data_IF_411061773976
#
_entry.id   IF_411061773976
#
_cell.length_a   1.000
_cell.length_b   1.000
_cell.length_c   1.000
_cell.angle_alpha   90.00
_cell.angle_beta   90.00
_cell.angle_gamma   90.00
#
_symmetry.space_group_name_H-M   'P 1'
#
loop_
_entity.id
_entity.type
_entity.pdbx_description
1 polymer ?
#
# COMPACT_ATOMS: atom_id res chain seq x y z
N UNK A 1 -25.21 30.06 2.09
CA UNK A 1 -24.81 28.43 2.59
C UNK A 1 -24.19 28.28 1.65
N UNK A 2 -22.69 28.06 1.61
CA UNK A 2 -22.01 27.30 0.83
C UNK A 2 -22.80 25.88 0.68
N UNK A 3 -22.89 24.78 -0.51
CA UNK A 3 -23.12 24.01 -0.47
C UNK A 3 -21.57 22.90 -0.39
N UNK A 4 -21.57 22.19 1.11
CA UNK A 4 -20.39 21.31 1.06
C UNK A 4 -20.30 20.12 0.02
N UNK A 5 -19.30 20.16 -0.91
CA UNK A 5 -18.76 19.37 -2.10
C UNK A 5 -19.18 18.20 -1.12
N UNK A 6 -19.84 17.21 -1.73
CA UNK A 6 -19.95 15.83 -1.54
C UNK A 6 -19.24 15.18 -2.63
N UNK A 7 -18.55 13.90 -1.74
CA UNK A 7 -17.77 12.94 -3.07
C UNK A 7 -18.93 11.27 -2.62
N UNK A 8 -18.71 10.46 -3.17
CA UNK A 8 -18.92 8.75 -3.26
C UNK A 8 -17.70 8.68 -2.22
N UNK A 9 -18.00 7.18 -1.25
CA UNK A 9 -17.38 6.41 -0.44
C UNK A 9 -17.34 5.26 -0.19
N UNK A 10 -17.02 4.38 -0.14
CA UNK A 10 -17.10 2.79 -0.16
C UNK A 10 -17.02 2.63 1.29
N UNK A 11 -17.76 2.96 2.00
CA UNK A 11 -17.79 2.61 3.99
C UNK A 11 -17.94 1.51 4.49
N UNK A 12 -17.21 0.89 5.00
CA UNK A 12 -17.23 -0.67 5.90
C UNK A 12 -17.75 -0.42 7.11
N UNK A 13 -19.33 -0.55 7.25
CA UNK A 13 -19.55 -0.56 8.29
C UNK A 13 -19.82 -1.74 9.69
N UNK A 14 -19.11 -2.77 9.42
CA UNK A 14 -18.98 -3.90 10.30
C UNK A 14 -18.67 -4.61 9.51
N UNK A 15 -18.78 -5.80 10.03
CA UNK A 15 -18.53 -7.10 9.57
C UNK A 15 -19.09 -7.84 8.55
N UNK A 16 -18.75 -7.92 6.77
CA UNK A 16 -19.65 -8.41 6.06
C UNK A 16 -20.52 -6.99 5.56
N UNK A 17 -20.51 -5.90 6.14
CA UNK A 17 -21.30 -5.04 5.85
C UNK A 17 -20.63 -3.45 5.34
N UNK A 18 -21.02 -3.27 3.67
CA UNK A 18 -20.37 -2.14 2.72
C UNK A 18 -21.24 -1.33 2.01
N UNK A 19 -21.10 -0.28 1.86
CA UNK A 19 -22.00 0.47 1.22
C UNK A 19 -21.36 1.89 0.60
N UNK A 20 -21.95 2.10 -0.71
CA UNK A 20 -21.39 3.42 -0.98
C UNK A 20 -22.47 4.62 -0.58
N UNK A 21 -21.86 5.44 -0.05
CA UNK A 21 -22.27 6.65 0.98
C UNK A 21 -22.06 8.08 0.22
N UNK A 22 -22.44 8.95 0.63
CA UNK A 22 -22.66 10.53 0.16
C UNK A 22 -21.53 10.75 1.40
N UNK A 23 -19.98 11.32 1.07
CA UNK A 23 -19.78 12.37 2.44
C UNK A 23 -19.30 13.57 1.88
N UNK A 24 -19.04 14.40 2.90
CA UNK A 24 -18.57 15.28 2.69
C UNK A 24 -17.03 15.12 2.23
N UNK A 25 -16.18 15.98 1.72
CA UNK A 25 -14.44 16.01 0.85
C UNK A 25 -14.22 16.70 2.19
N UNK A 26 -12.81 15.90 2.42
CA UNK A 26 -12.16 16.01 3.96
C UNK A 26 -11.18 17.48 3.76
N UNK A 27 -11.61 18.12 4.85
CA UNK A 27 -10.69 19.32 5.75
C UNK A 27 -9.24 18.72 5.31
N UNK A 28 -8.48 19.64 4.98
CA UNK A 28 -7.06 19.43 5.00
C UNK A 28 -6.48 19.83 6.04
N UNK A 29 -5.60 18.92 7.13
CA UNK A 29 -4.45 19.58 8.20
C UNK A 29 -3.26 20.64 7.40
N UNK A 30 -2.54 21.29 8.08
CA UNK A 30 -1.60 22.16 7.58
C UNK A 30 -0.76 20.71 6.97
N UNK A 31 0.04 20.99 6.12
CA UNK A 31 1.00 19.90 5.27
C UNK A 31 0.38 18.32 5.38
N UNK A 32 -1.22 18.84 4.89
CA UNK A 32 -1.72 17.56 3.95
C UNK A 32 -2.42 17.97 2.46
N UNK A 33 -2.32 17.11 1.85
CA UNK A 33 -2.64 17.19 0.32
C UNK A 33 -4.26 16.74 0.43
N UNK A 34 -4.80 16.97 -0.71
CA UNK A 34 -6.51 16.44 -1.34
C UNK A 34 -5.89 15.62 -2.38
N UNK A 35 -6.24 14.18 -2.37
CA UNK A 35 -5.62 13.62 -3.98
C UNK A 35 -6.74 13.04 -4.49
N UNK A 36 -7.24 13.14 -5.63
CA UNK A 36 -8.14 12.66 -6.52
C UNK A 36 -7.80 11.13 -6.64
N UNK A 37 -8.50 10.48 -6.37
CA UNK A 37 -8.33 9.11 -6.09
C UNK A 37 -8.04 8.50 -7.81
N UNK A 38 -7.54 7.59 -8.64
CA UNK A 38 -7.81 7.06 -9.70
C UNK A 38 -7.84 5.95 -9.64
N UNK A 39 -6.79 5.05 -9.14
CA UNK A 39 -6.75 4.01 -8.61
C UNK A 39 -6.25 3.48 -7.20
N UNK A 40 -7.17 2.18 -6.78
CA UNK A 40 -6.90 2.27 -4.95
C UNK A 40 -7.03 0.01 -5.58
N UNK A 41 -5.85 -0.61 -4.67
CA UNK A 41 -5.76 -1.73 -4.55
C UNK A 41 -7.05 -2.20 -3.67
N UNK A 42 -7.04 -3.53 -3.29
CA UNK A 42 -7.49 -3.97 -1.92
C UNK A 42 -5.98 -5.43 -1.94
N UNK A 43 -6.38 -5.33 -0.33
CA UNK A 43 -5.50 -5.96 0.10
C UNK A 43 -6.28 -6.90 1.08
N UNK A 44 -5.13 -8.24 1.58
CA UNK A 44 -5.50 -9.31 2.19
C UNK A 44 -5.83 -8.71 3.58
N UNK A 45 -5.54 -7.19 3.65
CA UNK A 45 -5.96 -6.88 5.07
C UNK A 45 -6.97 -6.22 5.09
N UNK A 46 -7.57 -5.38 3.71
CA UNK A 46 -8.73 -5.50 3.66
C UNK A 46 -10.04 -6.60 3.83
N UNK A 47 -9.85 -7.44 3.14
CA UNK A 47 -10.75 -8.90 3.45
C UNK A 47 -10.74 -9.50 4.67
N UNK A 48 -9.60 -9.21 5.37
CA UNK A 48 -9.64 -9.64 7.34
C UNK A 48 -10.33 -8.56 7.83
N UNK A 49 -10.07 -6.87 7.30
CA UNK A 49 -11.12 -6.08 8.11
C UNK A 49 -12.68 -6.16 8.05
N UNK A 50 -12.98 -6.82 6.34
CA UNK A 50 -14.19 -6.97 5.74
C UNK A 50 -14.76 -8.14 7.00
N UNK A 51 -14.23 -8.91 7.08
CA UNK A 51 -14.84 -10.08 7.80
C UNK A 51 -15.20 -9.47 9.31
N UNK A 52 -14.41 -8.33 9.84
CA UNK A 52 -14.27 -7.98 11.44
C UNK A 52 -13.22 -8.60 11.96
N UNK A 53 -12.20 -9.18 11.23
CA UNK A 53 -11.27 -10.16 12.36
C UNK A 53 -9.66 -9.27 11.88
N UNK A 54 -9.42 -7.88 11.79
CA UNK A 54 -8.67 -7.04 11.80
C UNK A 54 -9.25 -6.11 12.98
N UNK A 55 -8.06 -6.36 14.00
CA UNK A 55 -8.38 -5.41 15.43
C UNK A 55 -8.23 -3.99 15.23
N UNK A 56 -7.11 -3.50 13.86
CA UNK A 56 -7.36 -1.76 13.64
C UNK A 56 -8.14 -0.98 13.24
N UNK A 57 -8.79 -1.69 12.68
CA UNK A 57 -10.09 -1.11 12.14
C UNK A 57 -11.45 -1.21 12.92
N UNK A 58 -11.95 0.09 13.18
CA UNK A 58 -13.16 0.60 13.83
C UNK A 58 -14.24 1.12 12.68
N UNK A 59 -15.44 0.10 12.36
CA UNK A 59 -16.87 0.74 11.41
C UNK A 59 -17.45 1.73 12.34
N UNK A 60 -17.72 2.84 11.80
CA UNK A 60 -17.89 2.75 9.89
C UNK A 60 -16.35 3.85 9.60
N UNK A 61 -15.96 2.88 8.37
CA UNK A 61 -14.54 3.47 8.19
C UNK A 61 -14.69 3.19 6.74
N UNK A 62 -14.01 4.43 6.15
CA UNK A 62 -13.41 4.18 4.61
C UNK A 62 -12.03 3.81 4.45
N UNK A 63 -12.27 1.99 4.09
CA UNK A 63 -10.88 1.43 4.12
C UNK A 63 -9.85 1.68 2.94
N UNK A 64 -8.83 0.90 2.64
CA UNK A 64 -8.19 1.59 1.28
C UNK A 64 -6.41 1.92 1.18
N UNK A 65 -5.62 1.30 1.45
CA UNK A 65 -4.42 1.71 1.61
C UNK A 65 -3.47 1.65 0.64
N UNK A 66 -3.76 1.07 -0.60
CA UNK A 66 -3.14 0.64 -1.75
C UNK A 66 -3.67 1.42 -2.77
N UNK A 67 -3.05 2.77 -2.96
CA UNK A 67 -3.57 3.75 -4.32
C UNK A 67 -2.77 4.75 -4.73
N UNK A 68 -3.52 5.26 -5.85
CA UNK A 68 -2.29 6.62 -6.63
C UNK A 68 -3.78 7.25 -7.15
N UNK A 69 -3.15 8.26 -7.53
CA UNK A 69 -4.35 9.46 -8.00
C UNK A 69 -3.47 10.93 -8.21
N UNK A 70 -4.20 11.59 -8.12
CA UNK A 70 -3.58 12.95 -8.62
C UNK A 70 -3.80 14.27 -7.28
N UNK A 71 -3.01 14.64 -6.88
CA UNK A 71 -2.95 15.97 -5.82
C UNK A 71 -4.02 17.22 -6.82
N UNK A 72 -5.00 17.72 -5.85
CA UNK A 72 -6.32 18.72 -6.31
C UNK A 72 -6.33 19.64 -5.60
N UNK A 73 -5.83 19.75 -4.16
CA UNK A 73 -5.83 20.76 -3.06
C UNK A 73 -4.26 20.25 -2.61
N UNK A 74 -3.65 21.45 -1.49
CA UNK A 74 -2.12 20.94 -1.09
C UNK A 74 -2.72 22.48 -0.27
N UNK A 75 -2.25 22.27 1.57
CA UNK A 75 -1.61 23.14 2.60
C UNK A 75 -0.24 23.50 2.42
N UNK A 76 0.16 23.45 1.09
CA UNK A 76 2.30 23.43 1.56
C UNK A 76 2.61 22.53 2.36
N UNK A 77 3.77 22.55 2.06
CA UNK A 77 4.46 21.26 2.64
C UNK A 77 5.60 20.72 1.51
N UNK A 78 6.15 19.44 1.74
CA UNK A 78 7.06 19.11 1.18
C UNK A 78 6.48 17.48 0.87
N UNK A 79 6.83 16.72 -0.78
CA UNK A 79 6.56 15.32 -0.87
C UNK A 79 7.61 14.16 -0.32
N UNK A 80 7.89 13.59 -0.18
CA UNK A 80 8.63 12.54 0.40
C UNK A 80 10.05 12.69 -0.11
N UNK A 81 9.87 13.45 -1.55
CA UNK A 81 11.52 13.31 -2.12
C UNK A 81 12.00 15.44 -1.77
N UNK A 82 11.13 15.76 -1.00
CA UNK A 82 11.90 16.84 -0.29
C UNK A 82 11.22 18.21 -1.69
N UNK A 83 10.49 17.37 -2.86
CA UNK A 83 9.95 18.29 -3.84
C UNK A 83 8.83 19.44 -3.09
N UNK A 84 8.62 20.08 -3.52
CA UNK A 84 7.04 21.11 -3.30
C UNK A 84 5.71 20.83 -3.83
N UNK A 85 5.02 20.19 -2.58
CA UNK A 85 3.94 19.59 -3.01
C UNK A 85 2.76 20.37 -3.38
N UNK A 86 3.12 20.18 -4.49
CA UNK A 86 2.02 21.23 -5.84
C UNK A 86 0.25 20.34 -5.97
N UNK A 87 -0.23 21.33 -6.35
CA UNK A 87 -1.38 20.88 -7.27
C UNK A 87 -1.16 20.18 -8.47
N UNK A 88 -1.85 19.48 -8.91
CA UNK A 88 -1.41 18.39 -10.67
C UNK A 88 -0.39 17.18 -10.49
N UNK A 89 0.14 17.43 -9.32
CA UNK A 89 1.36 16.34 -9.14
C UNK A 89 0.45 14.64 -8.80
N UNK A 90 0.95 13.85 -10.05
CA UNK A 90 0.50 12.51 -9.79
C UNK A 90 1.09 11.69 -8.32
N UNK A 91 0.80 11.10 -7.70
CA UNK A 91 1.16 10.84 -6.59
C UNK A 91 0.39 9.13 -6.19
N UNK A 92 1.59 8.20 -5.25
CA UNK A 92 1.16 7.38 -4.88
C UNK A 92 1.71 7.79 -3.09
N UNK A 93 1.33 6.52 -1.98
CA UNK A 93 1.36 7.23 -0.55
C UNK A 93 1.80 6.23 0.33
N UNK A 94 2.51 6.29 1.35
CA UNK A 94 3.39 5.57 2.07
C UNK A 94 1.74 5.53 2.97
N UNK A 95 1.02 4.37 3.16
CA UNK A 95 0.28 4.81 4.55
C UNK A 95 0.34 5.05 6.06
N UNK A 96 1.30 4.87 6.00
CA UNK A 96 1.72 4.80 7.92
C UNK A 96 2.33 6.03 7.72
N UNK A 97 1.45 6.90 9.13
CA UNK A 97 1.66 8.52 9.28
C UNK A 97 2.22 7.91 10.36
N UNK A 98 3.32 9.19 10.78
CA UNK A 98 4.29 8.44 11.51
C UNK A 98 4.46 10.03 12.73
N UNK A 99 4.78 9.93 13.91
CA UNK A 99 5.25 11.28 14.27
C UNK A 99 6.02 12.20 14.16
N UNK A 100 7.78 11.28 13.66
CA UNK A 100 8.36 12.03 13.36
C UNK A 100 9.47 12.27 14.82
N UNK A 101 9.12 12.32 15.95
CA UNK A 101 9.82 12.59 16.86
C UNK A 101 10.36 11.59 18.16
N UNK A 102 9.62 10.33 18.30
CA UNK A 102 9.38 9.36 19.34
C UNK A 102 10.88 8.80 19.12
N UNK A 103 11.61 7.82 20.25
CA UNK A 103 12.68 7.74 20.31
C UNK A 103 12.68 6.49 18.88
N UNK A 104 11.68 5.71 18.51
CA UNK A 104 11.48 5.07 17.12
C UNK A 104 11.89 5.83 15.98
N UNK A 105 11.25 6.56 16.04
CA UNK A 105 11.13 7.34 14.88
C UNK A 105 12.41 8.64 14.71
N UNK A 106 13.24 8.49 15.57
CA UNK A 106 14.78 8.94 15.93
C UNK A 106 15.79 8.62 15.10
N UNK A 107 15.88 7.08 15.58
CA UNK A 107 16.55 5.87 15.16
C UNK A 107 16.11 5.56 13.37
N UNK A 108 15.26 6.28 13.34
CA UNK A 108 15.21 5.01 11.83
C UNK A 108 13.87 4.28 11.73
N UNK A 109 13.65 3.81 12.99
CA UNK A 109 12.52 2.82 13.18
C UNK A 109 11.13 3.02 12.43
N UNK A 110 10.73 3.64 11.65
CA UNK A 110 10.02 4.74 11.70
C UNK A 110 8.34 3.83 11.33
N UNK A 111 8.66 2.42 10.83
CA UNK A 111 7.52 1.47 10.75
C UNK A 111 7.17 1.25 11.76
N UNK A 112 7.63 1.30 13.34
CA UNK A 112 7.60 0.72 14.40
C UNK A 112 7.46 1.95 15.46
N UNK A 113 6.96 3.53 14.93
CA UNK A 113 6.57 4.90 15.33
C UNK A 113 5.36 4.51 16.57
N UNK A 114 5.51 4.92 18.03
CA UNK A 114 4.63 4.74 18.80
C UNK A 114 3.41 5.42 18.90
N UNK A 115 2.74 6.27 17.98
CA UNK A 115 2.38 7.11 17.46
C UNK A 115 1.27 6.92 16.14
N UNK A 116 1.84 5.72 15.71
CA UNK A 116 1.27 5.29 13.94
C UNK A 116 0.14 5.53 14.13
N UNK A 117 -0.20 6.01 12.80
CA UNK A 117 -1.43 5.63 12.44
C UNK A 117 -1.43 5.44 10.94
N UNK A 118 -2.78 4.78 10.53
CA UNK A 118 -2.37 4.14 9.43
C UNK A 118 -3.99 4.33 8.33
N UNK A 119 -3.63 5.08 7.64
CA UNK A 119 -4.49 5.60 6.32
C UNK A 119 -5.48 4.24 6.00
N UNK A 120 -6.50 4.02 6.29
CA UNK A 120 -7.52 2.90 5.38
C UNK A 120 -8.03 1.97 7.06
N UNK A 121 -7.74 2.82 8.38
CA UNK A 121 -7.74 2.12 9.16
C UNK A 121 -7.96 2.76 10.48
N UNK A 122 -6.69 4.25 10.92
CA UNK A 122 -7.14 4.69 12.13
C UNK A 122 -7.57 5.82 11.53
N UNK A 123 -7.70 6.21 10.14
CA UNK A 123 -8.00 7.12 9.29
C UNK A 123 -8.69 6.86 8.48
N UNK A 124 -9.92 7.79 7.65
CA UNK A 124 -10.25 7.34 6.37
C UNK A 124 -9.41 7.07 5.27
N UNK A 125 -9.44 6.09 4.16
CA UNK A 125 -8.80 5.72 3.35
C UNK A 125 -9.15 5.89 1.71
N UNK A 126 -8.38 5.31 0.78
CA UNK A 126 -8.83 5.74 -0.32
C UNK A 126 -9.67 5.25 -0.99
N UNK A 127 -10.31 4.23 -0.38
CA UNK A 127 -11.80 3.51 -0.89
C UNK A 127 -12.51 4.54 -1.04
N UNK A 128 -12.62 6.08 -1.64
CA UNK A 128 -13.84 7.03 -1.92
C UNK A 128 -12.74 7.97 -2.80
N UNK A 129 -13.90 9.17 -3.83
CA UNK A 129 -13.26 9.62 -4.68
C UNK A 129 -11.85 10.58 -4.28
N UNK A 130 -11.73 11.16 -3.46
CA UNK A 130 -10.78 12.03 -2.40
C UNK A 130 -10.19 11.25 -1.43
N UNK A 131 -9.24 11.56 -1.06
CA UNK A 131 -8.54 11.00 0.33
C UNK A 131 -7.37 12.16 1.03
N UNK A 132 -7.22 12.19 1.77
CA UNK A 132 -6.31 12.91 2.28
C UNK A 132 -5.32 12.68 3.42
N UNK A 133 -4.47 13.33 2.54
CA UNK A 133 -2.87 12.26 3.15
C UNK A 133 -1.70 13.41 3.48
N UNK A 134 -0.91 13.53 4.51
CA UNK A 134 -0.07 14.28 4.82
C UNK A 134 0.83 14.18 3.63
N UNK A 135 1.75 15.55 3.05
CA UNK A 135 2.06 15.54 1.61
C UNK A 135 3.46 14.95 2.10
N UNK A 136 4.54 14.53 3.22
CA UNK A 136 5.79 14.09 3.36
C UNK A 136 5.52 12.45 3.29
N UNK A 137 4.10 11.74 3.10
CA UNK A 137 3.78 10.31 2.60
C UNK A 137 3.51 9.88 1.58
N UNK A 138 3.59 11.13 0.68
CA UNK A 138 3.46 10.99 -0.78
C UNK A 138 4.64 10.79 -1.50
N UNK A 139 4.20 10.22 -2.69
CA UNK A 139 5.52 9.98 -3.07
C UNK A 139 5.01 10.11 -4.79
N UNK A 140 5.99 11.16 -5.75
CA UNK A 140 5.79 11.70 -6.88
C UNK A 140 5.86 10.78 -8.17
N UNK A 141 4.63 10.30 -8.69
CA UNK A 141 5.14 9.25 -9.67
C UNK A 141 5.64 9.97 -10.75
N UNK A 142 6.69 8.98 -11.60
CA UNK A 142 7.08 9.20 -13.19
C UNK A 142 5.87 9.15 -14.09
N UNK A 143 6.12 10.34 -15.14
CA UNK A 143 5.18 10.67 -16.01
C UNK A 143 4.26 8.94 -17.07
N UNK A 144 5.28 8.40 -17.14
CA UNK A 144 5.44 7.14 -17.97
C UNK A 144 4.46 6.00 -16.84
N UNK A 145 4.76 6.33 -16.33
CA UNK A 145 3.94 5.18 -14.99
C UNK A 145 2.51 5.15 -14.85
N UNK A 146 1.52 4.06 -15.15
CA UNK A 146 0.17 3.77 -14.91
C UNK A 146 -0.44 4.42 -13.15
N UNK A 147 -1.79 4.78 -13.11
CA UNK A 147 -2.19 5.18 -12.15
C UNK A 147 -2.10 3.87 -11.03
N UNK A 148 -2.84 2.39 -12.04
CA UNK A 148 -3.29 1.14 -11.32
C UNK A 148 -1.93 0.19 -11.14
N UNK A 149 -0.64 1.05 -12.11
CA UNK A 149 0.64 0.55 -11.58
C UNK A 149 1.53 0.66 -10.42
N UNK A 150 1.24 2.02 -10.22
CA UNK A 150 1.47 3.11 -9.15
C UNK A 150 0.29 2.16 -7.69
N UNK A 151 -0.38 2.49 -7.52
CA UNK A 151 -1.47 1.84 -6.76
C UNK A 151 -0.70 0.20 -5.91
N UNK A 152 0.19 -0.12 -6.50
CA UNK A 152 0.72 -1.22 -6.05
C UNK A 152 2.07 -0.88 -5.35
N UNK A 153 2.09 0.00 -5.23
CA UNK A 153 3.60 0.81 -4.86
C UNK A 153 3.88 0.29 -3.40
N UNK A 154 3.06 -0.12 -2.34
CA UNK A 154 2.84 -0.24 -0.97
C UNK A 154 2.83 -1.68 -0.89
N UNK A 155 2.20 -2.57 -1.43
CA UNK A 155 2.32 -3.76 -1.70
C UNK A 155 3.85 -4.34 -1.83
N UNK A 156 4.33 -3.49 -3.09
CA UNK A 156 5.58 -3.60 -3.43
C UNK A 156 6.60 -3.43 -2.57
N UNK A 157 6.40 -2.48 -1.65
CA UNK A 157 7.34 -1.74 -0.54
C UNK A 157 7.60 -2.57 0.57
N UNK A 158 6.58 -3.66 0.79
CA UNK A 158 5.91 -4.38 2.10
C UNK A 158 7.30 -5.43 1.34
N UNK A 159 6.93 -5.79 0.48
CA UNK A 159 7.67 -6.96 -0.18
C UNK A 159 9.00 -6.82 -0.35
N UNK A 160 9.74 -5.88 -0.92
CA UNK A 160 10.81 -5.42 -0.66
C UNK A 160 11.85 -5.33 0.31
N UNK A 161 11.16 -4.72 1.65
CA UNK A 161 11.34 -4.30 2.97
C UNK A 161 11.90 -6.01 3.63
N UNK A 162 10.60 -7.04 2.70
CA UNK A 162 11.05 -8.17 3.69
C UNK A 162 12.00 -9.10 2.77
N UNK A 163 12.38 -9.14 1.61
CA UNK A 163 13.69 -9.18 1.39
C UNK A 163 15.06 -8.82 1.80
N UNK A 164 14.83 -7.22 1.56
CA UNK A 164 16.08 -7.01 2.41
C UNK A 164 16.30 -7.47 3.83
N UNK A 165 15.63 -8.28 4.50
CA UNK A 165 15.70 -8.53 6.21
C UNK A 165 15.86 -9.64 6.11
N UNK A 166 15.99 -10.42 5.07
CA UNK A 166 16.50 -11.73 4.83
C UNK A 166 18.00 -11.63 4.70
N UNK A 167 18.57 -10.47 4.36
CA UNK A 167 19.73 -10.60 4.11
C UNK A 167 20.43 -11.68 3.06
N UNK A 168 19.65 -11.97 2.12
CA UNK A 168 20.07 -13.13 0.74
C UNK A 168 21.09 -12.33 0.12
N UNK A 169 22.49 -12.49 -0.41
CA UNK A 169 23.16 -12.18 -0.85
C UNK A 169 23.19 -13.19 -2.31
N UNK A 170 23.47 -11.90 -3.65
CA UNK A 170 23.25 -12.65 -4.73
C UNK A 170 23.49 -14.11 -5.39
N UNK A 171 24.90 -14.73 -4.84
CA UNK A 171 25.15 -15.85 -5.24
C UNK A 171 24.49 -16.85 -3.83
N UNK A 172 23.51 -16.27 -2.94
CA UNK A 172 22.49 -17.53 -2.65
C UNK A 172 21.27 -17.74 -3.06
N UNK A 173 20.43 -19.18 -2.65
CA UNK A 173 19.02 -19.00 -2.71
C UNK A 173 17.94 -18.46 -2.05
N UNK A 174 16.85 -18.34 -2.79
CA UNK A 174 16.18 -17.69 -2.02
C UNK A 174 14.09 -18.64 -2.27
N UNK A 175 14.18 -19.06 -1.38
CA UNK A 175 12.74 -19.61 -0.97
C UNK A 175 11.85 -18.75 -0.42
N UNK A 176 10.87 -18.98 -1.50
CA UNK A 176 9.38 -18.18 -1.03
C UNK A 176 8.17 -18.89 -0.98
N UNK A 177 7.76 -18.96 0.06
CA UNK A 177 6.53 -19.88 0.85
C UNK A 177 4.85 -18.76 0.34
N UNK A 178 4.72 -19.12 -0.52
CA UNK A 178 3.25 -18.66 -0.76
C UNK A 178 3.46 -17.86 -1.97
N UNK A 179 3.02 -17.92 -3.24
CA UNK A 179 2.83 -17.24 -4.46
C UNK A 179 1.37 -16.42 -4.59
N UNK A 180 1.28 -15.86 -3.52
CA UNK A 180 0.19 -14.74 -3.63
C UNK A 180 0.42 -13.31 -3.98
N UNK A 181 -0.21 -12.19 -3.95
CA UNK A 181 0.45 -10.89 -4.16
C UNK A 181 1.81 -10.47 -3.87
N UNK A 182 2.21 -10.44 -2.08
CA UNK A 182 3.49 -10.42 -1.68
C UNK A 182 4.13 -11.18 -2.11
N UNK A 183 4.14 -12.42 -2.54
CA UNK A 183 5.25 -13.46 -2.85
C UNK A 183 5.78 -13.28 -4.02
N UNK A 184 4.75 -12.80 -4.88
CA UNK A 184 5.13 -12.51 -6.39
C UNK A 184 5.87 -11.08 -6.49
N UNK A 185 5.49 -10.09 -5.72
CA UNK A 185 6.45 -9.00 -5.26
C UNK A 185 7.82 -9.64 -4.78
N UNK A 186 7.30 -10.48 -3.96
CA UNK A 186 9.26 -10.53 -3.19
C UNK A 186 9.37 -10.95 -4.49
N UNK A 187 9.30 -12.16 -5.28
CA UNK A 187 9.85 -12.58 -6.40
C UNK A 187 10.58 -11.58 -7.30
N UNK A 188 9.60 -10.26 -7.69
CA UNK A 188 10.21 -9.28 -8.24
C UNK A 188 11.38 -8.56 -7.77
N UNK A 189 10.86 -8.38 -6.61
CA UNK A 189 12.05 -7.60 -5.44
C UNK A 189 13.04 -8.46 -5.33
N UNK A 190 13.45 -9.48 -5.22
CA UNK A 190 14.48 -10.33 -5.18
C UNK A 190 15.33 -10.34 -6.48
N UNK A 191 14.53 -11.13 -7.70
CA UNK A 191 14.90 -10.55 -8.93
C UNK A 191 15.72 -9.30 -9.58
N UNK A 192 15.16 -8.19 -8.88
CA UNK A 192 15.71 -6.54 -8.87
C UNK A 192 16.82 -6.53 -8.44
N UNK A 193 17.09 -7.08 -6.95
CA UNK A 193 18.07 -6.75 -6.36
C UNK A 193 19.39 -8.00 -6.36
N UNK A 194 18.95 -8.82 -7.45
CA UNK A 194 20.26 -9.66 -8.13
C UNK A 194 20.56 -10.99 -7.63
N UNK A 195 19.29 -11.21 -7.06
CA UNK A 195 19.09 -12.69 -6.73
C UNK A 195 18.53 -13.64 -8.00
N UNK A 196 19.37 -14.02 -8.79
CA UNK A 196 18.96 -15.30 -9.47
C UNK A 196 18.43 -16.57 -9.12
N UNK A 197 18.70 -16.88 -8.20
CA UNK A 197 18.37 -18.42 -7.53
C UNK A 197 17.18 -18.06 -6.54
N UNK A 198 15.54 -18.11 -7.10
CA UNK A 198 14.39 -17.41 -6.70
C UNK A 198 13.53 -18.71 -6.74
N UNK A 199 13.17 -19.85 -5.85
CA UNK A 199 12.49 -20.93 -5.55
C UNK A 199 11.19 -20.29 -5.10
N UNK A 200 10.06 -20.75 -6.01
CA UNK A 200 8.39 -20.23 -4.85
C UNK A 200 7.71 -21.57 -4.99
N UNK A 201 7.23 -21.67 -3.97
CA UNK A 201 6.33 -22.79 -3.40
C UNK A 201 4.95 -22.00 -3.25
N UNK A 202 3.94 -23.30 -3.77
CA UNK A 202 2.50 -23.02 -3.26
C UNK A 202 1.68 -23.94 -3.07
N UNK A 203 0.34 -24.01 -2.95
CA UNK A 203 -0.25 -25.60 -3.08
C UNK A 203 -1.34 -24.69 -4.46
N UNK A 204 -1.61 -23.66 -5.11
CA UNK A 204 -2.22 -23.46 -6.86
C UNK A 204 -1.04 -23.33 -7.40
N UNK A 205 -1.20 -24.21 -8.39
CA UNK A 205 -0.29 -24.71 -9.73
C UNK A 205 -0.94 -23.31 -10.58
N UNK A 206 -2.11 -22.80 -10.61
CA UNK A 206 -2.33 -21.18 -10.99
C UNK A 206 -1.05 -20.22 -10.78
N UNK A 207 -0.75 -19.85 -10.07
CA UNK A 207 -0.48 -18.76 -8.96
C UNK A 207 1.05 -19.14 -9.77
N UNK A 208 1.72 -20.36 -9.34
CA UNK A 208 3.31 -20.94 -9.61
C UNK A 208 3.29 -20.89 -11.04
N UNK A 209 2.40 -20.99 -11.91
CA UNK A 209 2.32 -20.29 -13.51
C UNK A 209 3.06 -19.09 -13.47
N UNK A 210 1.93 -18.13 -13.11
CA UNK A 210 2.37 -16.52 -12.86
C UNK A 210 3.84 -16.59 -11.97
N UNK A 211 4.60 -16.97 -11.36
CA UNK A 211 5.74 -17.14 -11.11
C UNK A 211 6.62 -17.50 -11.31
N UNK A 212 6.50 -18.80 -12.24
CA UNK A 212 7.57 -19.02 -13.72
C UNK A 212 7.44 -17.69 -14.93
N UNK A 213 6.51 -17.47 -15.14
CA UNK A 213 6.42 -16.51 -16.28
C UNK A 213 7.24 -15.19 -16.04
N UNK A 214 7.24 -14.78 -14.48
CA UNK A 214 7.92 -14.22 -13.89
C UNK A 214 9.13 -13.95 -13.08
N UNK A 215 9.93 -15.44 -13.58
CA UNK A 215 11.46 -15.53 -13.51
C UNK A 215 11.57 -16.15 -12.44
N UNK A 216 10.94 -16.75 -11.51
CA UNK A 216 10.95 -18.09 -10.94
C UNK A 216 12.14 -18.99 -11.20
N UNK A 217 13.00 -19.45 -10.17
CA UNK A 217 14.04 -20.91 -10.95
C UNK A 217 13.42 -21.60 -11.22
N UNK A 218 12.18 -22.43 -10.11
CA UNK A 218 11.49 -23.33 -10.42
C UNK A 218 10.48 -22.99 -9.32
N UNK A 219 9.66 -23.70 -9.40
CA UNK A 219 8.26 -23.58 -8.74
C UNK A 219 8.14 -25.05 -7.76
N UNK A 220 7.17 -25.44 -6.89
CA UNK A 220 7.07 -26.20 -6.00
C UNK A 220 5.89 -26.30 -5.76
N UNK A 221 5.06 -27.31 -6.17
CA UNK A 221 3.56 -27.68 -5.78
C UNK A 221 3.64 -28.33 -4.45
N UNK A 222 3.60 -28.11 -3.14
CA UNK A 222 3.43 -28.57 -1.97
C UNK A 222 2.39 -29.86 -1.89
N UNK A 223 1.47 -29.81 -3.04
CA UNK A 223 0.20 -31.12 -2.62
C UNK A 223 1.11 -32.10 -3.47
N UNK A 224 1.88 -32.24 -4.79
CA UNK A 224 2.70 -33.42 -4.93
C UNK A 224 4.01 -33.38 -4.84
N UNK A 225 4.83 -32.93 -4.27
CA UNK A 225 6.32 -32.64 -3.99
C UNK A 225 6.36 -32.08 -2.61
N UNK A 226 7.46 -33.01 -1.96
CA UNK A 226 8.03 -32.12 -0.57
C UNK A 226 8.60 -30.97 -0.66
N UNK A 227 9.00 -29.90 0.17
CA UNK A 227 9.72 -28.72 0.34
C UNK A 227 10.79 -28.56 1.26
#
# INVERSE_FOLDING_TARGET
MSETKQMETLVWLGPRAIEIQRAAIPELRPGEVLIAVHAAGICGSELSGYLGQNSLRVPPLVMGHEAAGQVIQSTQGTFADESPARVGVRVTFNPLVICGECDRCRVGLTNLCRQRQLIGAHRPGAFAQFVAVPAKQCYPLPDDLSDTLASLTEPLACSLRAVKLTGVRPEQSLLILGAGPIGLFALIAARASGIQRVYVSDLSESRLEVARQWGASETINVQQHDV
#
